data_IF_555992744227
#
_entry.id   IF_555992744227
#
_cell.length_a   1.000
_cell.length_b   1.000
_cell.length_c   1.000
_cell.angle_alpha   90.00
_cell.angle_beta   90.00
_cell.angle_gamma   90.00
#
_symmetry.space_group_name_H-M   'P 1'
#
loop_
_entity.id
_entity.type
_entity.pdbx_description
1 polymer ?
#
# COMPACT_ATOMS: atom_id res chain seq x y z
N UNK A 1 -17.26 -6.78 -15.37
CA UNK A 1 -16.96 -7.00 -14.77
C UNK A 1 -16.35 -6.94 -14.91
N UNK A 2 -15.99 -6.96 -14.05
CA UNK A 2 -15.49 -7.63 -13.36
C UNK A 2 -14.57 -7.48 -13.26
N UNK A 3 -14.05 -7.15 -13.26
CA UNK A 3 -13.30 -7.03 -13.43
C UNK A 3 -12.55 -6.56 -12.51
N UNK A 4 -12.49 -6.09 -12.33
CA UNK A 4 -12.36 -5.08 -12.21
C UNK A 4 -13.12 -5.02 -10.33
N UNK A 5 -13.68 -5.74 -10.15
CA UNK A 5 -14.17 -5.81 -9.39
C UNK A 5 -13.16 -6.42 -8.71
N UNK A 6 -12.50 -6.97 -9.06
CA UNK A 6 -11.58 -7.69 -8.21
C UNK A 6 -10.94 -7.07 -7.56
N UNK A 7 -10.51 -5.65 -7.94
CA UNK A 7 -10.02 -5.56 -7.22
C UNK A 7 -10.56 -3.95 -6.42
N UNK A 8 -11.49 -4.13 -6.65
CA UNK A 8 -12.11 -3.96 -5.84
C UNK A 8 -12.22 -3.76 -4.72
N UNK A 9 -11.21 -4.55 -4.25
CA UNK A 9 -11.12 -5.23 -2.70
C UNK A 9 -11.14 -4.07 -2.26
N UNK A 10 -10.78 -4.27 -1.27
CA UNK A 10 -10.40 -3.36 -0.30
C UNK A 10 -10.12 -2.40 0.09
N UNK A 11 -10.78 -1.61 0.25
CA UNK A 11 -9.82 -0.42 0.73
C UNK A 11 -9.39 -0.06 2.30
N UNK A 12 -8.66 -0.21 2.66
CA UNK A 12 -8.02 -0.82 3.84
C UNK A 12 -7.34 0.46 4.79
N UNK A 13 -7.76 1.74 3.87
CA UNK A 13 -7.07 2.72 4.60
C UNK A 13 -7.41 4.45 4.03
N UNK A 14 -8.74 5.20 4.62
CA UNK A 14 -9.00 6.26 3.64
C UNK A 14 -8.72 7.75 4.71
N UNK A 15 -7.79 7.93 3.93
CA UNK A 15 -7.08 9.48 4.53
C UNK A 15 -7.44 10.84 4.05
N UNK A 16 -6.71 11.72 4.78
CA UNK A 16 -6.98 13.04 4.20
C UNK A 16 -6.76 13.07 2.56
N UNK A 17 -5.58 12.76 2.37
CA UNK A 17 -4.69 13.12 0.98
C UNK A 17 -4.78 11.97 0.36
N UNK A 18 -4.99 10.79 0.78
CA UNK A 18 -4.78 9.44 -0.47
C UNK A 18 -5.66 8.20 0.62
N UNK A 19 -6.12 7.25 -0.07
CA UNK A 19 -6.97 5.96 0.12
C UNK A 19 -5.79 4.97 -0.28
N UNK A 20 -6.12 3.63 0.51
CA UNK A 20 -5.15 2.51 0.20
C UNK A 20 -6.05 1.14 -0.01
N UNK A 21 -6.01 0.65 -1.36
CA UNK A 21 -6.55 -0.31 -0.91
C UNK A 21 -5.56 -1.67 -1.26
N UNK A 22 -5.74 -2.93 -0.52
CA UNK A 22 -4.76 -3.69 -0.38
C UNK A 22 -5.34 -5.00 -1.85
N UNK A 23 -4.46 -5.65 -2.37
CA UNK A 23 -4.99 -6.55 -3.49
C UNK A 23 -4.48 -8.13 -2.81
N UNK A 24 -4.91 -8.99 -2.34
CA UNK A 24 -3.89 -10.15 -2.23
C UNK A 24 -3.91 -11.01 -3.40
N UNK A 25 -3.00 -11.07 -4.02
CA UNK A 25 -2.54 -11.47 -5.43
C UNK A 25 -2.36 -13.46 -5.08
N UNK A 26 -2.68 -14.19 -5.92
CA UNK A 26 -3.27 -15.85 -5.48
C UNK A 26 -1.70 -16.27 -5.34
N UNK A 27 -0.66 -15.70 -6.02
CA UNK A 27 0.61 -16.51 -6.08
C UNK A 27 1.49 -15.70 -4.94
N UNK A 28 1.40 -14.93 -4.50
CA UNK A 28 1.93 -14.25 -3.69
C UNK A 28 2.19 -14.04 -2.20
N UNK A 29 2.87 -14.34 -1.07
CA UNK A 29 2.63 -14.27 0.02
C UNK A 29 2.13 -13.37 0.41
N UNK A 30 2.82 -12.40 0.08
CA UNK A 30 2.36 -10.77 0.63
C UNK A 30 1.76 -10.06 -0.30
N UNK A 31 0.87 -9.53 0.54
CA UNK A 31 -0.17 -8.31 -0.39
C UNK A 31 0.55 -7.43 -0.97
N UNK A 32 -0.25 -6.18 -1.94
CA UNK A 32 0.00 -5.29 -2.04
C UNK A 32 -0.73 -4.17 -2.07
N UNK A 33 -0.36 -2.90 -1.72
CA UNK A 33 -1.51 -2.21 -1.10
C UNK A 33 -0.79 -1.14 -2.29
N UNK A 34 -1.95 -0.79 -2.63
CA UNK A 34 -1.90 -0.03 -3.57
C UNK A 34 -2.45 1.77 -2.87
N UNK A 35 -1.69 3.12 -3.26
CA UNK A 35 -1.70 4.39 -2.67
C UNK A 35 -2.29 5.19 -3.75
N UNK A 36 -3.88 5.68 -3.84
CA UNK A 36 -3.96 6.50 -4.61
C UNK A 36 -4.79 7.77 -4.02
N UNK A 37 -4.21 8.80 -5.26
CA UNK A 37 -4.73 10.17 -4.52
C UNK A 37 -6.16 10.26 -4.53
N UNK A 38 -6.63 11.65 -4.43
CA UNK A 38 -8.26 11.63 -4.60
C UNK A 38 -8.55 11.68 -5.77
N UNK A 39 -8.17 11.86 -6.41
CA UNK A 39 -8.68 11.84 -8.48
C UNK A 39 -8.84 10.22 -8.37
N UNK A 40 -7.97 9.16 -7.59
CA UNK A 40 -7.66 7.84 -7.95
C UNK A 40 -6.76 7.32 -8.76
N UNK A 41 -6.19 8.10 -8.84
CA UNK A 41 -4.67 8.30 -9.42
C UNK A 41 -3.93 7.32 -8.48
N UNK A 42 -3.22 6.05 -9.06
CA UNK A 42 -2.37 5.45 -8.22
C UNK A 42 -0.70 6.09 -8.03
N UNK A 43 -0.39 6.68 -6.95
CA UNK A 43 0.89 7.02 -7.10
C UNK A 43 2.32 6.49 -6.06
N UNK A 44 2.00 5.37 -5.55
CA UNK A 44 2.66 4.48 -4.88
C UNK A 44 1.86 3.59 -4.49
N UNK A 45 3.20 2.41 -4.35
CA UNK A 45 2.80 0.90 -3.92
C UNK A 45 3.83 0.50 -2.61
N UNK A 46 2.82 0.01 -1.56
CA UNK A 46 3.72 -0.45 -0.34
C UNK A 46 3.58 -1.95 -0.81
N UNK A 47 4.77 -2.25 -1.02
CA UNK A 47 4.85 -3.88 -1.32
C UNK A 47 6.39 -4.52 -0.35
N UNK A 48 6.53 -6.23 -0.10
CA UNK A 48 7.59 -6.57 0.18
C UNK A 48 8.91 -6.19 -0.71
N UNK A 49 9.50 -5.53 -0.38
CA UNK A 49 10.96 -5.44 -0.99
C UNK A 49 11.73 -6.31 0.17
N UNK A 50 12.48 -7.40 -0.86
CA UNK A 50 12.87 -8.74 -0.56
C UNK A 50 14.53 -8.83 0.08
N UNK A 51 15.20 -7.36 -0.44
CA UNK A 51 16.48 -7.24 0.01
C UNK A 51 16.40 -6.50 1.27
N UNK A 52 15.42 -5.99 1.89
CA UNK A 52 15.44 -5.30 2.97
C UNK A 52 14.17 -6.54 4.12
N UNK A 53 13.99 -7.07 3.62
CA UNK A 53 12.97 -8.29 4.45
C UNK A 53 11.65 -7.36 5.23
N UNK A 54 10.85 -6.80 4.40
CA UNK A 54 9.81 -5.78 4.79
C UNK A 54 9.63 -4.86 3.53
N UNK A 55 8.07 -4.50 4.19
CA UNK A 55 7.40 -3.64 3.29
C UNK A 55 7.94 -2.54 2.99
N UNK A 56 8.07 -1.61 2.00
CA UNK A 56 8.73 -0.75 1.49
C UNK A 56 7.59 0.35 0.88
N UNK A 57 7.81 1.17 0.35
CA UNK A 57 7.26 2.06 -0.27
C UNK A 57 7.75 2.31 -2.12
N UNK A 58 7.19 2.00 -2.53
CA UNK A 58 7.66 2.34 -4.28
C UNK A 58 6.42 3.57 -4.58
N UNK A 59 7.49 4.20 -5.29
CA UNK A 59 6.68 5.52 -5.76
C UNK A 59 6.32 5.74 -7.52
N UNK A 60 5.40 5.64 -7.89
CA UNK A 60 5.06 5.46 -9.64
C UNK A 60 4.89 7.12 -9.53
N UNK A 61 5.43 6.82 -10.99
CA UNK A 61 5.25 8.46 -11.85
C UNK A 61 6.44 9.50 -11.82
N UNK A 62 6.17 10.30 -11.66
CA UNK A 62 6.89 11.79 -11.71
C UNK A 62 6.09 12.58 -11.73
N UNK A 63 6.46 13.54 -10.46
CA UNK A 63 5.30 14.75 -10.55
C UNK A 63 4.94 14.95 -9.03
N UNK A 64 4.62 13.81 -8.72
CA UNK A 64 4.41 13.56 -7.04
C UNK A 64 4.64 14.23 -6.44
N UNK A 65 3.84 14.98 -5.08
CA UNK A 65 4.71 15.41 -4.44
C UNK A 65 3.89 15.05 -2.96
N UNK A 66 4.75 15.01 -1.88
CA UNK A 66 4.70 14.78 -0.57
C UNK A 66 5.41 15.54 0.51
N UNK A 67 3.89 16.16 1.19
CA UNK A 67 4.36 16.91 2.40
C UNK A 67 4.61 16.12 3.64
N UNK A 68 5.13 16.98 4.58
CA UNK A 68 5.11 15.90 5.55
C UNK A 68 4.20 14.86 6.54
N UNK A 69 2.90 15.73 5.93
CA UNK A 69 1.81 14.76 7.06
C UNK A 69 1.38 13.86 5.76
N UNK A 70 1.60 13.76 4.63
CA UNK A 70 1.24 12.75 3.78
C UNK A 70 2.06 11.67 4.02
N UNK A 71 3.88 11.84 4.44
CA UNK A 71 4.94 10.83 4.53
C UNK A 71 4.46 10.33 5.87
N UNK A 72 4.25 11.41 7.07
CA UNK A 72 4.14 10.42 8.36
C UNK A 72 2.77 9.51 8.58
N UNK A 73 1.42 9.79 7.29
CA UNK A 73 0.80 8.80 7.50
C UNK A 73 1.15 7.24 6.62
N UNK A 74 2.38 7.44 6.23
CA UNK A 74 2.97 6.81 5.15
C UNK A 74 3.71 5.97 6.06
N UNK A 75 4.24 6.22 7.05
CA UNK A 75 5.55 6.08 7.85
C UNK A 75 4.32 5.12 9.06
N UNK A 76 3.33 5.76 9.41
CA UNK A 76 2.95 5.29 10.26
C UNK A 76 1.89 3.81 9.30
N UNK A 77 1.59 3.53 8.17
CA UNK A 77 0.96 2.29 7.38
C UNK A 77 2.06 1.43 7.38
N UNK A 78 3.23 2.11 7.15
CA UNK A 78 4.48 1.26 6.57
C UNK A 78 4.83 0.20 8.26
N UNK A 79 4.48 1.11 9.46
CA UNK A 79 4.95 0.03 10.25
C UNK A 79 4.03 -0.65 11.07
N UNK A 80 2.94 -0.03 10.56
CA UNK A 80 1.42 -1.77 10.92
C UNK A 80 1.74 -2.58 10.21
N UNK A 81 2.25 -2.32 8.44
CA UNK A 81 2.20 -3.66 8.01
C UNK A 81 3.13 -4.86 8.07
N UNK A 82 4.40 -3.75 8.82
CA UNK A 82 5.09 -4.55 8.78
C UNK A 82 5.00 -5.41 10.42
N UNK A 83 4.58 -4.69 10.92
CA UNK A 83 3.96 -5.62 12.56
C UNK A 83 3.49 -6.53 12.30
N UNK A 84 1.81 -6.36 11.01
CA UNK A 84 0.88 -7.26 11.02
C UNK A 84 1.69 -8.49 10.53
N UNK A 85 2.65 -8.38 9.46
CA UNK A 85 2.90 -9.36 9.06
C UNK A 85 4.24 -10.35 10.02
N UNK A 86 5.07 -9.46 10.74
CA UNK A 86 5.87 -10.37 11.82
C UNK A 86 5.02 -11.05 12.72
N UNK A 87 3.55 -10.55 13.36
CA UNK A 87 2.63 -11.18 14.41
C UNK A 87 1.77 -12.28 13.59
N UNK A 88 1.66 -12.04 12.77
CA UNK A 88 0.68 -13.19 11.59
C UNK A 88 1.85 -14.34 10.11
N UNK A 89 2.68 -13.73 9.81
CA UNK A 89 3.08 -14.38 8.79
C UNK A 89 4.82 -15.09 9.38
N UNK A 90 5.04 -14.34 9.80
CA UNK A 90 6.29 -14.72 10.11
C UNK A 90 6.25 -15.91 10.80
N UNK A 91 6.05 -16.80 10.40
CA UNK A 91 5.88 -18.30 11.36
C UNK A 91 6.76 -19.11 10.45
#
# INVERSE_FOLDING_TARGET
>A
MKDNECLADKIVYNGEYFFVSKDVIPDRKTPIYRIWDRNAVCIATIKWYGAWRKFCLFTEGSGVVWGNKCLSEVISLLDTYNKEYRENGNR
#
